data_IF_813921311149
#
_entry.id   IF_813921311149
#
_cell.length_a   1.000
_cell.length_b   1.000
_cell.length_c   1.000
_cell.angle_alpha   90.00
_cell.angle_beta   90.00
_cell.angle_gamma   90.00
#
_symmetry.space_group_name_H-M   'P 1'
#
loop_
_entity.id
_entity.type
_entity.pdbx_description
1 polymer ?
#
# COMPACT_ATOMS: atom_id res chain seq x y z
N UNK A 1 11.48 0.96 -17.39
CA UNK A 1 10.11 1.09 -15.84
C UNK A 1 11.40 1.44 -14.97
N UNK A 2 10.59 1.64 -14.05
CA UNK A 2 11.19 1.89 -12.74
C UNK A 2 11.28 0.41 -12.00
N UNK A 3 12.08 -0.44 -11.37
CA UNK A 3 11.85 -1.51 -11.04
C UNK A 3 11.22 -1.58 -9.26
N UNK A 4 10.08 -1.93 -9.28
CA UNK A 4 9.15 -2.59 -8.32
C UNK A 4 9.45 -2.79 -6.89
N UNK A 5 10.46 -2.36 -6.23
CA UNK A 5 11.10 -2.61 -4.95
C UNK A 5 11.32 -1.65 -4.23
N UNK A 6 11.89 -1.50 -2.82
CA UNK A 6 11.67 -0.91 -1.64
C UNK A 6 10.53 -0.40 -1.00
N UNK A 7 10.70 0.79 -0.01
CA UNK A 7 9.56 0.90 0.71
C UNK A 7 8.66 2.06 0.04
N UNK A 8 7.64 1.55 -0.03
CA UNK A 8 6.54 2.29 -0.51
C UNK A 8 5.33 2.69 0.36
N UNK A 9 5.14 4.10 0.54
CA UNK A 9 4.14 4.47 1.39
C UNK A 9 2.84 4.45 1.01
N UNK A 10 1.76 3.43 1.67
CA UNK A 10 0.07 3.41 0.87
C UNK A 10 -0.21 4.64 1.35
N UNK A 11 -0.51 5.63 0.46
CA UNK A 11 -0.95 7.25 1.54
C UNK A 11 -2.44 7.39 1.74
N UNK A 12 -2.65 7.97 2.98
CA UNK A 12 -3.91 7.73 3.07
C UNK A 12 -4.89 9.30 2.36
N UNK A 13 -5.84 9.49 1.78
CA UNK A 13 -6.25 10.26 1.59
C UNK A 13 -6.64 11.77 2.27
N UNK A 14 -6.87 12.96 1.83
CA UNK A 14 -7.03 14.05 2.56
C UNK A 14 -7.77 14.50 2.56
N UNK A 15 -9.46 14.67 4.04
CA UNK A 15 -10.47 14.76 3.65
C UNK A 15 -10.28 16.35 4.53
N UNK A 16 -11.29 17.32 4.14
CA UNK A 16 -11.20 18.47 5.24
C UNK A 16 -12.53 18.28 6.29
N UNK A 17 -12.79 18.94 6.71
CA UNK A 17 -13.96 18.65 8.25
C UNK A 17 -15.21 18.87 7.59
N UNK A 18 -15.25 18.97 6.22
CA UNK A 18 -16.67 18.89 5.30
C UNK A 18 -16.58 17.13 4.77
N UNK A 19 -15.82 16.78 4.90
CA UNK A 19 -15.49 15.50 3.97
C UNK A 19 -15.18 15.65 2.99
N UNK A 20 -14.84 17.00 1.96
CA UNK A 20 -14.42 16.93 1.01
C UNK A 20 -12.53 16.81 0.47
N UNK A 21 -12.48 17.05 -0.54
CA UNK A 21 -10.80 16.45 -0.66
C UNK A 21 -9.92 17.65 -0.43
N UNK A 22 -9.49 17.45 0.18
CA UNK A 22 -8.34 18.12 1.00
C UNK A 22 -6.63 18.30 -0.01
N UNK A 23 -6.83 18.64 -1.44
CA UNK A 23 -5.91 17.92 -2.06
C UNK A 23 -4.78 18.76 -2.24
N UNK A 24 -4.22 20.11 -1.66
CA UNK A 24 -3.49 21.29 -1.53
C UNK A 24 -2.63 20.37 -0.51
N UNK A 25 -2.84 19.81 0.98
CA UNK A 25 -2.45 19.73 1.95
C UNK A 25 -1.76 17.76 1.92
N UNK A 26 -2.80 17.02 0.68
CA UNK A 26 -2.28 16.00 0.14
C UNK A 26 -0.74 15.94 -0.68
N UNK A 27 -1.21 17.27 -1.22
CA UNK A 27 0.33 17.27 -2.33
C UNK A 27 1.50 17.83 -1.24
N UNK A 28 1.42 18.56 -0.40
CA UNK A 28 2.48 19.20 0.32
C UNK A 28 3.17 17.88 1.36
N UNK A 29 2.00 16.92 1.75
CA UNK A 29 2.70 15.70 2.31
C UNK A 29 3.03 14.84 1.20
N UNK A 30 2.45 14.71 -0.41
CA UNK A 30 3.33 13.81 -1.05
C UNK A 30 5.01 14.26 -1.25
N UNK A 31 5.23 15.88 -1.54
CA UNK A 31 6.33 16.44 -1.67
C UNK A 31 7.43 16.38 -0.19
N UNK A 32 6.75 16.47 0.86
CA UNK A 32 7.85 16.26 2.20
C UNK A 32 8.04 14.81 2.05
N UNK A 33 7.35 13.90 1.99
CA UNK A 33 7.74 12.38 1.85
C UNK A 33 8.60 11.80 0.57
N UNK A 34 8.42 12.82 -0.57
CA UNK A 34 9.14 12.56 -1.81
C UNK A 34 10.77 12.88 -1.17
N UNK A 35 11.28 13.92 -0.64
CA UNK A 35 12.30 14.20 0.24
C UNK A 35 12.92 13.05 1.26
N UNK A 36 12.40 11.66 1.57
CA UNK A 36 12.85 11.23 2.28
C UNK A 36 13.40 9.42 1.36
N UNK A 37 14.28 8.56 2.32
CA UNK A 37 14.26 7.34 1.44
C UNK A 37 13.05 6.53 0.62
N UNK A 38 11.87 7.08 0.94
CA UNK A 38 10.79 5.86 0.19
C UNK A 38 10.83 6.03 -1.41
N UNK A 39 10.88 4.61 -1.65
CA UNK A 39 10.96 4.24 -3.12
C UNK A 39 10.10 5.11 -4.00
N UNK A 40 8.55 5.02 -3.39
CA UNK A 40 7.38 5.47 -3.86
C UNK A 40 6.29 5.68 -2.95
N UNK A 41 4.96 5.85 -3.78
CA UNK A 41 3.69 6.10 -3.39
C UNK A 41 2.68 5.02 -3.97
N UNK A 42 2.03 4.32 -2.90
CA UNK A 42 0.85 3.87 -3.60
C UNK A 42 -0.85 5.06 -3.32
N UNK A 43 -1.40 5.67 -3.79
CA UNK A 43 -2.69 6.42 -4.02
C UNK A 43 -4.03 5.37 -4.41
N UNK A 44 -4.53 5.61 -3.39
CA UNK A 44 -5.97 5.23 -3.21
C UNK A 44 -5.85 3.40 -3.14
N UNK A 45 -4.85 3.23 -2.40
CA UNK A 45 -5.28 1.71 -1.64
C UNK A 45 -6.58 2.40 -0.26
N UNK A 46 -6.57 0.68 0.30
CA UNK A 46 -7.19 0.48 1.63
C UNK A 46 -7.32 1.74 2.63
N UNK A 47 -5.83 2.15 2.68
CA UNK A 47 -4.86 3.00 3.74
C UNK A 47 -5.73 4.49 3.05
N UNK A 48 -6.41 4.22 1.64
CA UNK A 48 -6.41 5.96 0.82
C UNK A 48 -7.86 5.96 0.49
N UNK A 49 -8.71 5.16 1.41
CA UNK A 49 -10.45 5.24 1.63
C UNK A 49 -11.23 5.17 0.13
N UNK A 50 -10.25 4.25 -0.84
CA UNK A 50 -10.84 4.06 -1.96
C UNK A 50 -11.87 4.03 -2.37
N UNK A 51 -12.40 3.14 -1.26
CA UNK A 51 -13.78 2.62 -1.28
C UNK A 51 -15.16 3.57 -1.01
N UNK A 52 -14.57 4.61 0.10
CA UNK A 52 -15.15 5.59 0.11
C UNK A 52 -15.36 7.06 -0.78
N UNK A 53 -14.79 6.71 -1.96
CA UNK A 53 -14.59 7.47 -3.10
C UNK A 53 -15.18 7.62 -4.12
N UNK A 54 -15.95 8.73 -4.73
CA UNK A 54 -16.23 8.92 -6.29
C UNK A 54 -15.47 8.67 -7.16
N UNK A 55 -15.77 8.04 -8.21
CA UNK A 55 -14.91 7.98 -9.18
C UNK A 55 -13.87 9.07 -9.96
N UNK A 56 -15.09 10.20 -9.76
CA UNK A 56 -14.32 11.59 -10.36
C UNK A 56 -13.56 12.40 -8.58
N UNK A 57 -13.73 11.78 -7.57
CA UNK A 57 -12.54 12.02 -6.63
C UNK A 57 -11.26 11.26 -6.42
N UNK A 58 -11.33 10.37 -6.78
CA UNK A 58 -10.14 9.30 -7.58
C UNK A 58 -9.38 9.77 -8.30
N UNK A 59 -10.03 10.47 -9.22
CA UNK A 59 -9.13 10.62 -10.82
C UNK A 59 -8.46 12.38 -10.41
N UNK A 60 -9.29 13.06 -9.40
CA UNK A 60 -8.55 14.93 -8.87
C UNK A 60 -7.35 14.23 -8.16
N UNK A 61 -7.65 13.11 -6.93
CA UNK A 61 -6.56 12.56 -5.81
C UNK A 61 -4.78 12.03 -6.81
N UNK A 62 -5.50 11.33 -8.04
CA UNK A 62 -4.49 10.86 -9.22
C UNK A 62 -3.35 12.08 -9.37
N UNK A 63 -4.33 12.90 -9.97
CA UNK A 63 -4.10 14.32 -11.09
C UNK A 63 -3.09 15.14 -9.86
N UNK A 64 -3.38 15.37 -8.47
CA UNK A 64 -2.88 16.11 -7.72
C UNK A 64 -1.31 15.65 -7.03
N UNK A 65 -1.62 14.20 -6.75
CA UNK A 65 -0.53 13.60 -6.70
C UNK A 65 0.90 13.45 -7.71
N UNK A 66 -0.07 12.96 -8.96
CA UNK A 66 1.02 13.15 -10.04
C UNK A 66 1.71 14.84 -9.58
N UNK A 67 1.32 15.80 -9.68
CA UNK A 67 2.15 17.37 -9.86
C UNK A 67 2.86 16.85 -8.84
N UNK A 68 2.69 16.50 -7.69
CA UNK A 68 3.82 16.32 -6.50
C UNK A 68 4.86 15.71 -6.14
N UNK A 69 4.55 14.53 -6.63
CA UNK A 69 5.35 13.15 -6.79
C UNK A 69 6.65 13.72 -7.91
N UNK A 70 7.86 13.42 -7.53
CA UNK A 70 8.62 13.77 -8.73
C UNK A 70 8.92 12.20 -9.35
N UNK A 71 9.70 12.61 -10.60
CA UNK A 71 9.72 11.72 -11.21
C UNK A 71 10.49 10.53 -11.24
N UNK A 72 11.47 10.47 -10.04
CA UNK A 72 12.35 9.03 -9.24
C UNK A 72 11.55 8.44 -8.41
N UNK A 73 10.54 9.26 -8.38
CA UNK A 73 9.82 8.41 -6.96
C UNK A 73 8.15 7.38 -7.82
N UNK A 74 8.69 6.38 -7.48
CA UNK A 74 7.66 5.21 -7.80
C UNK A 74 5.87 5.59 -7.34
N UNK A 75 5.26 5.81 -8.33
CA UNK A 75 3.70 6.04 -8.53
C UNK A 75 3.00 4.99 -8.75
N UNK A 76 2.36 4.47 -7.33
CA UNK A 76 0.90 2.94 -7.91
C UNK A 76 -0.49 4.00 -7.63
N UNK A 77 -1.15 3.30 -8.82
CA UNK A 77 -2.58 3.86 -8.43
C UNK A 77 -3.55 2.69 -8.47
N UNK A 78 -3.79 2.63 -6.93
CA UNK A 78 -5.28 1.92 -6.63
C UNK A 78 -6.49 1.78 -7.99
N UNK A 79 -6.37 1.07 -8.42
CA UNK A 79 -7.36 0.78 -9.66
C UNK A 79 -8.76 -0.29 -9.63
N UNK A 80 -8.27 -0.61 -8.74
CA UNK A 80 -9.32 -2.18 -8.63
C UNK A 80 -10.68 -1.64 -8.20
N UNK A 81 -11.77 -1.86 -9.15
CA UNK A 81 -13.27 -1.92 -8.92
C UNK A 81 -13.62 -3.25 -8.81
N UNK A 82 -15.39 -3.50 -8.23
CA UNK A 82 -16.23 -4.49 -8.70
C UNK A 82 -16.25 -4.75 -9.67
N UNK A 83 -16.14 -4.18 -10.72
CA UNK A 83 -16.73 -4.68 -12.21
C UNK A 83 -15.27 -4.36 -12.91
N UNK A 84 -15.22 -5.38 -13.55
CA UNK A 84 -14.09 -5.40 -14.88
C UNK A 84 -14.01 -4.63 -15.48
N UNK A 85 -15.01 -4.04 -16.10
CA UNK A 85 -15.50 -2.52 -16.98
C UNK A 85 -14.71 -1.19 -16.66
N UNK A 86 -15.23 -0.98 -15.06
CA UNK A 86 -15.04 0.11 -14.39
C UNK A 86 -13.42 -0.22 -13.84
N UNK A 87 -12.80 -1.14 -13.42
CA UNK A 87 -11.12 -1.54 -13.85
C UNK A 87 -10.44 -0.99 -14.66
N UNK A 88 -11.23 -1.64 -15.54
CA UNK A 88 -9.72 -1.18 -16.98
C UNK A 88 -10.26 0.56 -17.29
N UNK A 89 -11.30 1.21 -17.46
CA UNK A 89 -11.67 2.66 -17.57
C UNK A 89 -10.45 3.04 -16.35
N UNK A 90 -10.77 2.92 -14.88
CA UNK A 90 -9.84 3.64 -14.08
C UNK A 90 -8.43 3.26 -14.22
N UNK A 91 -8.02 2.43 -14.78
CA UNK A 91 -7.16 1.65 -15.26
C UNK A 91 -6.05 2.57 -16.39
N UNK A 92 -6.59 2.67 -17.53
CA UNK A 92 -6.37 2.97 -18.53
C UNK A 92 -6.09 4.78 -18.25
N UNK A 93 -7.30 5.30 -17.65
CA UNK A 93 -7.02 6.71 -17.52
C UNK A 93 -5.88 6.98 -16.06
N UNK A 94 -5.74 6.47 -15.16
CA UNK A 94 -4.51 6.53 -14.61
C UNK A 94 -3.34 5.91 -15.03
N UNK A 95 -3.00 5.30 -16.20
CA UNK A 95 -1.89 4.99 -16.86
C UNK A 95 -1.60 6.02 -18.13
N UNK A 96 -2.46 6.72 -18.98
CA UNK A 96 -2.35 8.06 -19.16
C UNK A 96 -2.18 9.49 -18.75
N UNK A 97 -2.02 9.20 -17.32
CA UNK A 97 -2.10 10.49 -16.99
C UNK A 97 -0.36 10.50 -16.36
N UNK A 98 0.50 8.93 -16.29
CA UNK A 98 1.93 8.77 -16.41
C UNK A 98 2.21 7.69 -14.83
N UNK A 99 1.50 7.26 -14.54
CA UNK A 99 1.61 6.32 -13.13
C UNK A 99 2.49 5.14 -13.41
N UNK A 100 3.17 4.43 -12.95
CA UNK A 100 4.07 3.99 -13.13
C UNK A 100 3.39 2.36 -12.73
N UNK A 101 2.65 2.08 -12.06
CA UNK A 101 2.20 0.67 -11.59
C UNK A 101 0.72 0.96 -12.04
N UNK A 102 -0.22 0.20 -12.03
CA UNK A 102 -1.72 0.05 -11.20
C UNK A 102 -1.88 -0.94 -10.42
N UNK A 103 -2.27 -0.57 -8.94
CA UNK A 103 -2.31 -2.12 -8.16
C UNK A 103 -3.93 -2.09 -8.05
N UNK A 104 -4.33 -3.24 -8.58
CA UNK A 104 -5.61 -3.89 -8.52
C UNK A 104 -6.06 -4.95 -7.58
N UNK A 105 -6.89 -4.61 -6.82
CA UNK A 105 -7.75 -5.38 -5.78
C UNK A 105 -9.06 -6.21 -6.70
N UNK A 106 -8.75 -7.43 -6.40
CA UNK A 106 -9.76 -8.39 -6.42
C UNK A 106 -11.16 -7.98 -6.34
N UNK A 107 -12.53 -8.00 -7.15
CA UNK A 107 -13.21 -8.22 -6.79
C UNK A 107 -13.86 -8.84 -5.47
N UNK A 108 -14.97 -8.44 -4.55
CA UNK A 108 -14.98 -8.93 -3.56
C UNK A 108 -16.79 -9.01 -3.00
N UNK A 109 -17.43 -7.61 -3.78
CA UNK A 109 -18.37 -8.04 -3.13
C UNK A 109 -19.12 -9.44 -3.45
N UNK A 110 -19.25 -9.70 -4.46
CA UNK A 110 -19.88 -11.09 -4.90
C UNK A 110 -18.96 -11.97 -4.46
N UNK A 111 -18.74 -12.57 -3.32
CA UNK A 111 -17.88 -13.26 -2.63
C UNK A 111 -17.94 -15.12 -3.15
N UNK A 112 -18.70 -15.30 -3.51
CA UNK A 112 -19.10 -16.59 -3.76
C UNK A 112 -18.99 -17.08 -5.08
N UNK A 113 -19.29 -15.99 -6.05
CA UNK A 113 -18.67 -15.57 -7.25
C UNK A 113 -17.71 -16.01 -7.97
N UNK A 114 -16.75 -15.19 -6.65
CA UNK A 114 -15.58 -14.84 -6.98
C UNK A 114 -14.46 -16.35 -6.96
N UNK A 115 -14.71 -16.96 -8.12
CA UNK A 115 -13.48 -18.54 -7.54
C UNK A 115 -12.42 -18.23 -8.95
N UNK A 116 -11.62 -18.85 -8.75
CA UNK A 116 -10.30 -18.69 -9.37
C UNK A 116 -10.48 -18.39 -10.79
N UNK A 117 -11.45 -19.32 -12.08
CA UNK A 117 -11.46 -19.09 -13.03
C UNK A 117 -12.02 -17.59 -13.67
N UNK A 118 -12.89 -16.92 -12.54
CA UNK A 118 -13.47 -15.96 -12.89
C UNK A 118 -12.51 -14.72 -12.45
N UNK A 119 -11.54 -14.80 -10.86
CA UNK A 119 -10.87 -13.98 -10.77
C UNK A 119 -9.39 -13.79 -12.12
N UNK A 120 -9.29 -15.21 -12.72
CA UNK A 120 -7.97 -15.12 -13.58
C UNK A 120 -8.54 -14.01 -14.92
N UNK A 121 -9.68 -14.67 -15.12
CA UNK A 121 -10.45 -13.63 -16.49
C UNK A 121 -10.75 -12.28 -16.36
N UNK A 122 -10.91 -11.96 -14.92
CA UNK A 122 -10.77 -10.41 -14.80
C UNK A 122 -9.65 -10.04 -14.64
N UNK A 123 -8.36 -10.10 -14.24
CA UNK A 123 -7.34 -9.87 -14.41
C UNK A 123 -6.28 -9.92 -15.65
N UNK A 124 -6.91 -10.76 -16.15
CA UNK A 124 -6.18 -10.83 -17.67
C UNK A 124 -7.07 -10.10 -18.66
N UNK A 125 -8.07 -9.63 -19.01
CA UNK A 125 -8.88 -8.85 -19.05
C UNK A 125 -8.11 -7.24 -19.14
N UNK A 126 -8.26 -7.04 -17.32
CA UNK A 126 -7.79 -5.75 -17.02
C UNK A 126 -6.18 -5.57 -17.47
N UNK A 127 -4.96 -6.26 -17.49
CA UNK A 127 -3.92 -6.69 -17.64
C UNK A 127 -3.64 -6.30 -19.40
N UNK A 128 -4.73 -7.13 -20.64
CA UNK A 128 -4.94 -7.07 -21.95
C UNK A 128 -4.56 -5.74 -21.64
N UNK A 129 -5.73 -4.82 -21.57
CA UNK A 129 -6.16 -3.77 -21.56
C UNK A 129 -5.62 -2.56 -21.46
N UNK A 130 -4.97 -2.49 -19.72
CA UNK A 130 -4.07 -0.99 -19.55
C UNK A 130 -2.59 -0.94 -20.27
N UNK A 131 -2.32 -0.32 -20.20
CA UNK A 131 -1.61 1.05 -20.78
C UNK A 131 -0.15 0.88 -20.15
N UNK A 132 0.10 0.58 -18.49
CA UNK A 132 0.89 0.35 -17.77
C UNK A 132 0.58 -1.24 -17.01
N UNK A 133 1.85 -1.65 -16.43
CA UNK A 133 1.52 -3.24 -15.71
C UNK A 133 0.80 -2.85 -14.51
N UNK A 134 0.61 -4.23 -14.14
CA UNK A 134 -0.25 -4.09 -12.84
C UNK A 134 0.37 -5.14 -11.91
N UNK A 135 0.13 -4.59 -10.95
CA UNK A 135 0.18 -5.10 -9.54
C UNK A 135 -0.96 -5.97 -8.89
N UNK A 136 -1.31 -7.54 -8.91
CA UNK A 136 -2.38 -7.64 -7.69
C UNK A 136 -2.32 -7.37 -6.49
N UNK A 137 -2.99 -6.66 -5.84
CA UNK A 137 -3.56 -6.62 -4.60
C UNK A 137 -4.73 -8.13 -3.61
N UNK A 138 -3.63 -8.41 -3.13
CA UNK A 138 -4.55 -9.66 -1.98
C UNK A 138 -4.79 -8.75 -1.15
N UNK A 139 -5.87 -9.12 -0.65
CA UNK A 139 -6.37 -7.95 0.81
C UNK A 139 -7.18 -9.05 1.86
N UNK A 140 -7.27 -10.22 1.97
CA UNK A 140 -7.96 -11.08 2.28
C UNK A 140 -8.64 -10.69 3.64
N UNK A 141 -7.77 -9.85 4.67
CA UNK A 141 -8.35 -9.35 5.71
C UNK A 141 -10.05 -8.72 5.60
N UNK A 142 -10.26 -7.94 4.99
CA UNK A 142 -11.19 -6.39 4.02
C UNK A 142 -11.85 -7.35 2.69
N UNK A 143 -11.40 -8.42 1.93
CA UNK A 143 -11.97 -8.65 0.89
C UNK A 143 -12.81 -10.32 1.05
N UNK A 144 -12.20 -10.58 1.98
CA UNK A 144 -12.43 -12.16 3.03
C UNK A 144 -12.23 -13.51 2.02
N UNK A 145 -11.25 -13.02 0.34
CA UNK A 145 -11.20 -13.79 -0.28
C UNK A 145 -9.65 -13.30 -0.45
N UNK A 146 -8.99 -14.95 -0.71
CA UNK A 146 -7.57 -14.99 -0.54
C UNK A 146 -7.13 -15.66 -2.33
N UNK A 147 -6.02 -14.96 -2.96
CA UNK A 147 -5.14 -14.73 -3.91
C UNK A 147 -4.25 -15.71 -3.91
N UNK A 148 -4.87 -17.30 -3.78
CA UNK A 148 -4.11 -18.10 -3.60
C UNK A 148 -3.11 -18.60 -4.69
N UNK A 149 -1.65 -18.83 -3.70
CA UNK A 149 -0.40 -18.85 -5.01
C UNK A 149 -0.71 -19.21 -5.84
N UNK A 150 -0.61 -20.91 -6.63
CA UNK A 150 -1.17 -21.11 -7.74
C UNK A 150 -1.91 -20.03 -8.83
N UNK A 151 -2.83 -19.73 -8.37
CA UNK A 151 -3.58 -18.20 -9.45
C UNK A 151 -3.33 -17.37 -9.47
N UNK A 152 -1.96 -16.97 -8.87
CA UNK A 152 -1.04 -16.00 -8.69
C UNK A 152 -0.05 -15.99 -10.03
N UNK A 153 0.47 -17.24 -9.76
CA UNK A 153 1.75 -17.95 -10.53
C UNK A 153 1.08 -18.17 -12.40
N UNK A 154 -0.26 -18.81 -12.13
CA UNK A 154 -0.86 -18.08 -13.09
C UNK A 154 -1.24 -16.96 -14.02
N UNK A 155 -1.24 -16.02 -13.31
CA UNK A 155 -1.58 -14.77 -13.51
C UNK A 155 -0.45 -13.65 -13.99
N UNK A 156 0.66 -14.36 -13.31
CA UNK A 156 1.97 -14.25 -13.24
C UNK A 156 2.50 -14.33 -14.73
N UNK A 157 2.38 -15.41 -15.82
CA UNK A 157 2.21 -16.05 -17.09
C UNK A 157 2.26 -14.61 -17.48
N UNK A 158 1.25 -13.59 -17.30
CA UNK A 158 0.74 -12.71 -18.62
C UNK A 158 2.06 -11.35 -17.99
N UNK A 159 2.58 -11.37 -19.71
CA UNK A 159 3.63 -10.15 -19.73
C UNK A 159 3.29 -8.75 -19.02
N UNK A 160 2.17 -8.12 -18.54
CA UNK A 160 1.61 -7.43 -18.23
C UNK A 160 1.13 -6.99 -16.68
N UNK A 161 1.38 -8.12 -15.89
CA UNK A 161 1.25 -8.60 -14.52
C UNK A 161 2.61 -8.55 -13.70
N UNK A 162 2.99 -7.67 -13.34
CA UNK A 162 4.35 -7.75 -12.75
C UNK A 162 4.75 -8.14 -11.48
N UNK A 163 3.56 -8.16 -10.33
CA UNK A 163 3.88 -8.55 -9.23
C UNK A 163 2.66 -8.40 -8.47
N UNK A 164 2.95 -8.41 -6.90
CA UNK A 164 1.46 -8.64 -6.35
C UNK A 164 2.10 -7.95 -4.67
N UNK A 165 0.80 -7.41 -4.33
CA UNK A 165 0.92 -6.89 -2.67
C UNK A 165 0.33 -7.97 -2.38
N UNK A 166 0.93 -8.61 -1.31
CA UNK A 166 0.40 -9.20 -0.27
C UNK A 166 0.36 -8.78 0.89
N UNK A 167 -1.09 -8.84 1.91
CA UNK A 167 -1.20 -8.34 2.91
C UNK A 167 -1.82 -9.18 3.67
N UNK A 168 -1.79 -10.72 3.30
CA UNK A 168 -2.01 -11.89 4.11
C UNK A 168 -1.18 -12.15 5.01
N UNK A 169 -1.55 -12.78 6.12
CA UNK A 169 -0.83 -13.29 7.17
C UNK A 169 0.25 -14.41 6.84
N UNK A 170 -0.27 -15.30 5.52
CA UNK A 170 0.49 -16.05 5.19
C UNK A 170 2.23 -16.42 4.81
N UNK A 171 2.68 -16.10 5.26
CA UNK A 171 4.39 -16.29 4.98
C UNK A 171 5.02 -17.34 4.08
N UNK A 172 4.34 -18.51 3.86
CA UNK A 172 4.55 -19.65 3.60
C UNK A 172 3.54 -19.39 2.06
N UNK A 173 3.08 -18.66 1.85
CA UNK A 173 2.20 -18.45 0.30
C UNK A 173 3.00 -17.05 0.23
N UNK A 174 3.65 -16.32 0.91
CA UNK A 174 4.86 -15.43 0.13
C UNK A 174 6.18 -15.89 -0.48
N UNK A 175 6.29 -17.34 0.35
CA UNK A 175 7.54 -18.13 -0.28
C UNK A 175 7.38 -18.48 -1.12
N UNK A 176 6.18 -19.02 -1.20
CA UNK A 176 5.81 -20.24 -2.71
C UNK A 176 6.10 -19.25 -4.05
N UNK A 177 5.15 -18.06 -3.90
CA UNK A 177 5.14 -17.37 -5.15
C UNK A 177 6.39 -16.89 -5.43
N UNK A 178 7.63 -16.41 -4.51
CA UNK A 178 8.82 -15.83 -4.53
C UNK A 178 9.70 -17.09 -5.26
N UNK A 179 9.46 -18.21 -4.76
CA UNK A 179 10.41 -19.31 -5.65
C UNK A 179 9.66 -19.54 -6.98
N UNK A 180 8.79 -19.50 -7.32
CA UNK A 180 8.41 -20.15 -8.52
C UNK A 180 7.74 -19.10 -9.36
N UNK A 181 7.15 -17.80 -9.29
CA UNK A 181 7.33 -16.95 -10.14
C UNK A 181 8.21 -16.45 -11.16
N UNK A 182 7.55 -15.68 -12.10
CA UNK A 182 8.76 -15.88 -13.04
C UNK A 182 10.10 -14.84 -12.82
N UNK A 183 10.95 -14.63 -13.36
CA UNK A 183 12.00 -13.74 -13.13
C UNK A 183 11.46 -11.95 -13.90
N UNK A 184 12.01 -11.21 -12.36
CA UNK A 184 11.23 -9.88 -12.73
C UNK A 184 9.58 -9.94 -11.96
N UNK A 185 9.15 -10.79 -11.42
CA UNK A 185 7.88 -10.63 -10.72
C UNK A 185 8.43 -10.23 -9.37
N UNK A 186 7.47 -9.24 -9.22
CA UNK A 186 7.61 -8.05 -7.76
C UNK A 186 6.84 -9.12 -6.44
N UNK A 187 7.34 -9.11 -5.78
CA UNK A 187 6.45 -9.86 -4.47
C UNK A 187 6.56 -8.54 -3.33
N UNK A 188 5.58 -8.20 -2.88
CA UNK A 188 5.88 -7.17 -1.79
C UNK A 188 4.90 -7.18 -0.82
N UNK A 189 5.24 -7.19 0.55
CA UNK A 189 4.28 -7.42 1.55
C UNK A 189 3.34 -6.19 1.87
N UNK A 190 2.30 -6.39 2.23
CA UNK A 190 1.40 -5.36 2.64
C UNK A 190 1.00 -4.69 4.09
N UNK A 191 1.73 -5.90 4.51
CA UNK A 191 2.09 -5.56 6.18
C UNK A 191 3.14 -5.73 7.09
N UNK A 192 3.64 -4.39 7.75
CA UNK A 192 4.50 -4.23 8.11
C UNK A 192 5.16 -4.87 9.28
N UNK A 193 4.48 -5.41 10.05
CA UNK A 193 4.39 -6.51 10.79
C UNK A 193 5.29 -7.93 10.49
N UNK A 194 4.87 -7.98 8.97
CA UNK A 194 5.56 -8.97 8.22
C UNK A 194 6.76 -8.62 7.68
N UNK A 195 7.62 -7.31 7.81
CA UNK A 195 8.22 -6.96 6.48
C UNK A 195 9.54 -7.95 6.41
N UNK A 196 10.01 -7.87 7.75
CA UNK A 196 11.73 -8.91 8.05
C UNK A 196 11.01 -10.40 7.71
N UNK A 197 9.72 -11.14 8.14
CA UNK A 197 9.74 -12.25 7.90
C UNK A 197 9.58 -12.78 5.83
N UNK A 198 8.71 -11.70 5.57
CA UNK A 198 8.40 -11.55 3.82
C UNK A 198 10.18 -11.30 3.15
N UNK A 199 10.71 -10.46 3.52
CA UNK A 199 12.09 -10.03 2.97
C UNK A 199 13.16 -11.47 3.05
N UNK A 200 13.22 -11.98 4.18
CA UNK A 200 14.01 -13.35 4.28
C UNK A 200 13.68 -14.76 3.12
N UNK A 201 12.32 -14.74 2.97
CA UNK A 201 11.59 -15.60 2.22
C UNK A 201 11.46 -15.37 0.64
N UNK A 202 12.26 -13.44 0.32
CA UNK A 202 12.52 -13.52 -1.13
C UNK A 202 11.65 -12.40 -1.74
N UNK A 203 10.82 -11.66 -0.55
CA UNK A 203 9.96 -10.76 -1.08
C UNK A 203 10.87 -9.92 -1.73
N UNK A 204 10.74 -8.22 -2.86
CA UNK A 204 11.20 -7.40 -3.25
C UNK A 204 10.95 -5.93 -2.53
N UNK A 205 10.14 -6.06 -1.52
CA UNK A 205 10.15 -4.72 -0.59
C UNK A 205 8.74 -4.86 -0.02
N UNK A 206 8.01 -3.59 0.14
CA UNK A 206 6.73 -3.38 1.04
C UNK A 206 5.52 -2.25 0.37
N UNK A 207 4.37 -2.46 0.65
CA UNK A 207 3.39 -1.25 0.62
C UNK A 207 2.67 -0.97 1.30
N UNK A 208 3.20 -0.12 2.46
CA UNK A 208 2.62 -0.34 4.03
C UNK A 208 2.48 0.97 4.52
N UNK A 209 1.29 1.15 5.50
CA UNK A 209 0.32 2.31 5.94
C UNK A 209 1.45 2.80 6.77
N UNK A 210 1.85 2.58 7.83
CA UNK A 210 3.03 2.29 8.58
C UNK A 210 4.31 2.90 8.45
N UNK A 211 4.71 3.20 6.59
CA UNK A 211 5.61 4.09 6.30
C UNK A 211 5.31 5.26 6.12
N UNK A 212 4.06 5.94 6.30
CA UNK A 212 3.44 7.39 6.65
C UNK A 212 3.94 8.34 7.41
N UNK A 213 4.34 7.46 8.63
CA UNK A 213 4.77 7.58 10.45
C UNK A 213 5.83 7.35 10.32
N UNK A 214 6.74 6.51 10.25
CA UNK A 214 8.02 5.47 10.39
C UNK A 214 8.66 5.13 9.27
N UNK A 215 8.40 6.52 8.28
CA UNK A 215 9.22 5.76 7.66
C UNK A 215 11.03 5.18 6.90
N UNK A 216 11.89 6.32 7.78
CA UNK A 216 12.91 5.64 8.27
C UNK A 216 13.31 4.48 8.41
N UNK A 217 12.48 4.00 9.97
CA UNK A 217 12.52 2.82 10.25
C UNK A 217 12.10 1.71 9.46
N UNK A 218 11.03 1.91 8.54
CA UNK A 218 10.37 1.04 7.76
C UNK A 218 11.65 0.67 6.80
N UNK A 219 12.37 1.80 6.16
CA UNK A 219 13.88 1.94 4.94
C UNK A 219 14.79 1.29 5.91
N UNK A 220 14.96 1.65 7.35
CA UNK A 220 16.10 0.72 8.10
C UNK A 220 15.55 -0.64 7.69
N UNK A 221 14.99 -0.84 8.59
CA UNK A 221 14.62 -2.33 8.53
C UNK A 221 14.63 -3.29 7.56
N UNK A 222 14.24 -2.60 6.43
CA UNK A 222 14.06 -3.29 4.82
C UNK A 222 15.97 -3.39 4.63
N UNK A 223 16.22 -2.28 4.61
CA UNK A 223 17.84 -2.24 4.34
C UNK A 223 19.02 -2.93 5.21
N UNK A 224 18.60 -3.43 6.57
CA UNK A 224 19.19 -4.40 7.04
C UNK A 224 18.69 -5.86 6.81
N UNK A 225 17.70 -6.13 6.44
CA UNK A 225 17.63 -7.40 5.64
C UNK A 225 18.71 -7.45 4.20
N UNK A 226 18.33 -6.54 3.28
CA UNK A 226 18.98 -6.64 2.16
C UNK A 226 20.46 -6.97 2.61
N UNK A 227 21.05 -6.06 3.31
CA UNK A 227 22.64 -6.30 4.08
C UNK A 227 22.68 -7.93 4.45
N UNK A 228 21.58 -8.65 4.86
CA UNK A 228 21.65 -10.15 5.72
C UNK A 228 21.93 -9.66 7.18
N UNK A 229 21.91 -8.50 7.61
CA UNK A 229 22.19 -8.33 9.45
C UNK A 229 20.69 -8.40 9.60
N UNK A 230 20.58 -10.03 10.39
CA UNK A 230 19.50 -10.09 10.80
C UNK A 230 19.25 -9.84 12.09
N UNK A 231 20.36 -9.25 13.12
CA UNK A 231 20.24 -8.85 14.45
C UNK A 231 19.62 -7.60 14.25
N UNK A 232 20.14 -6.68 13.92
CA UNK A 232 19.35 -5.25 13.27
C UNK A 232 18.18 -5.26 12.94
N UNK A 233 17.87 -6.51 11.57
CA UNK A 233 16.94 -6.30 11.25
C UNK A 233 15.64 -6.49 11.93
N UNK A 234 15.58 -7.34 12.97
CA UNK A 234 15.11 -7.84 13.72
C UNK A 234 14.37 -6.42 15.16
N UNK A 235 15.86 -6.10 15.76
CA UNK A 235 15.79 -4.97 16.34
C UNK A 235 14.60 -3.85 15.74
N UNK A 236 14.41 -3.37 14.48
CA UNK A 236 14.10 -2.38 13.46
C UNK A 236 12.82 -3.15 13.54
N UNK A 237 12.02 -4.26 12.85
CA UNK A 237 11.25 -5.45 13.19
C UNK A 237 10.31 -5.46 14.35
N UNK A 238 10.92 -5.24 15.87
CA UNK A 238 10.48 -5.14 16.92
C UNK A 238 9.78 -3.81 17.05
N UNK A 239 10.57 -2.76 17.25
CA UNK A 239 10.17 -0.98 16.83
C UNK A 239 8.97 -0.97 16.02
N UNK A 240 9.17 -1.94 14.63
CA UNK A 240 8.02 -0.98 13.83
C UNK A 240 6.51 -1.64 13.48
N UNK A 241 6.64 -2.84 14.45
CA UNK A 241 5.80 -3.93 15.08
C UNK A 241 4.25 -2.91 15.60
N UNK A 242 4.58 -2.30 16.93
CA UNK A 242 3.71 -1.80 17.81
C UNK A 242 2.95 -0.62 16.79
N UNK A 243 3.75 0.55 16.09
CA UNK A 243 2.94 1.06 15.10
C UNK A 243 2.52 0.84 14.47
N UNK A 244 2.92 -0.15 13.70
CA UNK A 244 2.09 -0.78 12.45
C UNK A 244 0.68 -1.10 13.06
N UNK A 245 0.74 -1.92 13.94
CA UNK A 245 -0.39 -2.43 14.99
C UNK A 245 -1.21 -1.05 15.33
N UNK A 246 -1.03 -0.24 15.85
CA UNK A 246 -1.44 1.16 16.25
C UNK A 246 -2.29 1.66 15.31
N UNK A 247 -1.32 2.20 14.03
CA UNK A 247 -2.22 2.28 13.16
C UNK A 247 -2.96 2.54 11.60
N UNK A 248 -3.11 1.25 12.02
CA UNK A 248 -3.84 -0.04 11.56
C UNK A 248 -5.05 -1.25 11.85
N UNK A 249 -4.58 -2.51 12.32
CA UNK A 249 -5.19 -3.25 12.91
C UNK A 249 -6.05 -3.08 14.51
N UNK A 250 -5.44 -2.48 15.23
CA UNK A 250 -5.88 -1.98 16.19
C UNK A 250 -6.89 -0.54 16.55
N UNK A 251 -6.54 0.68 15.73
CA UNK A 251 -7.46 1.59 15.87
C UNK A 251 -7.77 2.46 14.17
N UNK A 252 -7.28 1.42 13.58
CA UNK A 252 -7.67 1.86 11.95
C UNK A 252 -7.08 3.02 11.40
N UNK A 253 -7.80 3.43 10.50
CA UNK A 253 -6.79 4.62 9.66
C UNK A 253 -7.15 5.82 10.01
N UNK A 254 -8.41 6.23 11.12
CA UNK A 254 -8.15 7.25 11.60
C UNK A 254 -7.32 7.66 12.32
N UNK A 255 -6.87 6.35 13.09
CA UNK A 255 -5.33 6.90 13.99
C UNK A 255 -4.21 7.07 13.28
N UNK A 256 -3.89 6.42 11.90
CA UNK A 256 -2.96 7.06 11.26
C UNK A 256 -2.87 8.49 10.99
N UNK A 257 -4.39 8.64 10.55
CA UNK A 257 -4.29 10.31 10.20
C UNK A 257 -4.07 11.68 11.41
N UNK A 258 -4.71 10.81 12.80
CA UNK A 258 -4.53 11.51 13.93
C UNK A 258 -3.14 11.48 14.31
N UNK A 259 -2.13 10.37 14.18
CA UNK A 259 -0.94 10.54 14.12
C UNK A 259 0.05 11.77 12.85
N UNK A 260 -0.94 11.41 12.51
CA UNK A 260 0.08 12.35 11.10
C UNK A 260 -0.07 13.80 11.72
N UNK A 261 -1.05 14.52 11.94
CA UNK A 261 -1.78 15.44 12.80
C UNK A 261 -0.79 15.88 13.57
N UNK A 262 -0.31 15.27 14.49
CA UNK A 262 0.51 15.01 15.57
C UNK A 262 2.03 15.51 15.01
N UNK A 263 2.62 14.70 13.86
CA UNK A 263 3.47 14.80 13.73
C UNK A 263 4.23 15.86 12.40
N UNK A 264 2.80 16.52 12.64
CA UNK A 264 3.19 18.03 11.51
C UNK A 264 2.85 17.94 10.09
N UNK A 265 2.08 16.71 9.93
CA UNK A 265 1.75 16.26 8.71
C UNK A 265 0.09 16.76 8.47
N UNK A 266 -0.57 16.79 7.40
CA UNK A 266 -2.00 16.77 7.29
C UNK A 266 -3.09 15.60 7.39
N UNK A 267 -3.41 15.06 8.61
CA UNK A 267 -3.70 13.42 8.55
C UNK A 267 -5.22 13.87 7.84
N UNK A 268 -5.78 14.98 8.62
CA UNK A 268 -7.37 15.28 8.46
C UNK A 268 -8.08 14.33 8.91
N UNK A 269 -9.65 14.36 9.02
CA UNK A 269 -10.71 13.17 9.39
C UNK A 269 -10.42 12.37 8.40
N UNK A 270 -10.95 10.97 8.55
CA UNK A 270 -11.67 9.98 8.26
C UNK A 270 -12.75 10.54 7.46
N UNK A 271 -13.13 9.76 6.36
CA UNK A 271 -14.49 10.20 5.69
C UNK A 271 -15.59 9.38 6.49
N UNK A 272 -16.38 9.59 7.17
CA UNK A 272 -17.20 9.19 7.59
C UNK A 272 -18.30 7.61 6.99
N UNK A 273 -18.72 6.23 7.40
CA UNK A 273 -18.29 6.18 8.87
C UNK A 273 -17.26 6.28 9.41
N UNK A 274 -16.14 5.95 8.79
CA UNK A 274 -14.85 5.99 9.71
C UNK A 274 -15.13 7.21 10.98
N UNK A 275 -14.04 6.92 11.90
CA UNK A 275 -14.09 8.17 12.67
C UNK A 275 -12.66 8.55 13.09
N UNK A 276 -12.27 9.89 13.72
CA UNK A 276 -11.28 10.10 14.27
C UNK A 276 -11.02 9.18 15.55
N UNK A 277 -10.15 8.64 16.44
CA UNK A 277 -9.78 8.25 17.43
C UNK A 277 -9.75 9.21 18.60
N UNK A 278 -10.44 8.45 19.96
CA UNK A 278 -10.58 9.84 21.21
C UNK A 278 -9.17 10.43 21.45
N UNK A 279 -9.13 11.48 22.09
CA UNK A 279 -8.03 11.83 22.36
C UNK A 279 -6.83 11.39 23.11
N UNK A 280 -7.50 10.18 24.14
CA UNK A 280 -6.87 9.57 24.67
C UNK A 280 -5.92 8.31 24.09
N UNK A 281 -6.48 7.96 22.93
CA UNK A 281 -5.97 7.30 21.66
C UNK A 281 -4.62 7.94 21.29
N UNK A 282 -5.42 9.12 21.16
CA UNK A 282 -4.19 9.93 20.10
C UNK A 282 -2.75 10.32 20.63
N UNK A 283 -3.12 10.19 22.09
CA UNK A 283 -2.27 10.59 23.30
C UNK A 283 -0.88 9.37 23.32
N UNK A 284 -1.66 8.35 23.29
CA UNK A 284 -1.47 6.58 23.24
C UNK A 284 -0.74 6.44 21.82
N UNK A 285 -1.05 6.84 20.73
CA UNK A 285 -0.35 6.76 19.79
C UNK A 285 1.02 7.54 19.43
N UNK A 286 1.03 8.76 19.80
CA UNK A 286 2.11 9.75 19.98
C UNK A 286 2.98 9.01 21.01
N UNK A 287 2.81 8.63 22.16
CA UNK A 287 3.52 7.64 23.12
C UNK A 287 4.42 6.18 21.97
N UNK A 288 3.48 5.58 21.89
CA UNK A 288 3.90 4.32 20.41
C UNK A 288 4.94 5.01 19.96
N UNK A 289 4.95 6.25 19.00
CA UNK A 289 5.64 6.39 17.93
C UNK A 289 6.94 7.01 18.78
N UNK A 290 6.56 7.98 19.23
CA UNK A 290 7.99 8.22 20.30
C UNK A 290 8.66 7.23 20.74
N UNK A 291 8.63 6.30 21.76
CA UNK A 291 9.06 5.35 22.07
C UNK A 291 9.84 4.21 20.95
N UNK A 292 9.61 4.17 19.71
CA UNK A 292 10.03 3.35 18.90
C UNK A 292 10.50 4.26 17.60
N UNK A 293 10.02 5.85 17.37
CA UNK A 293 10.88 5.59 16.26
C UNK A 293 11.90 7.23 16.67
N UNK A 294 11.84 7.39 17.91
CA UNK A 294 12.78 8.43 18.74
C UNK A 294 14.59 7.73 19.17
N UNK A 295 14.20 6.59 19.30
CA UNK A 295 15.47 6.22 20.31
C UNK A 295 16.76 5.95 19.40
N UNK A 296 17.27 7.20 19.42
CA UNK A 296 18.98 6.93 18.86
C UNK A 296 19.67 5.91 19.07
N UNK A 297 20.29 5.53 18.39
CA UNK A 297 20.96 4.23 18.54
C UNK A 297 22.61 5.18 19.28
N UNK A 298 22.65 4.60 20.74
CA UNK A 298 23.82 5.04 21.15
C UNK A 298 24.92 3.93 21.08
#
# INVERSE_FOLDING_TARGET
MKELKGIIAAVPTAFDENEDLALDPLAENLKRWAGTRLAGFLLLGSTGEFVCLSTDEKKAVFERARQAIPQDKIMLAGTGCESTRETIALTRWAGNLGVDYALVLNPFYYKREMKAEILRAHFEEVAAASPVPIVIYNMPLFTQLNMEADLVLELASHPNIVGIKDTGPNVLQVQSICQSAPEGFSVLTGAASLLLACMTVGASGAILAAANVAYDLSVDCYEACLKGDLERARELQGRLVPINQAVTAQYGIGSLKALLDRLGFYGGPPRRPLRRPSTEIQEKLVQIHSENCLQEVN
#
